data_IF_184688426701
#
_entry.id   IF_184688426701
#
_cell.length_a   1.000
_cell.length_b   1.000
_cell.length_c   1.000
_cell.angle_alpha   90.00
_cell.angle_beta   90.00
_cell.angle_gamma   90.00
#
_symmetry.space_group_name_H-M   'P 1'
#
loop_
_entity.id
_entity.type
_entity.pdbx_description
1 polymer ?
#
# COMPACT_ATOMS: atom_id res chain seq x y z
N UNK A 1 -4.77 13.57 -10.67
CA UNK A 1 -5.61 12.08 -10.84
C UNK A 1 -5.45 12.65 -9.18
N UNK A 2 -6.80 12.33 -8.41
CA UNK A 2 -6.99 12.56 -7.13
C UNK A 2 -6.71 10.60 -6.73
N UNK A 3 -6.45 10.42 -5.80
CA UNK A 3 -6.17 8.99 -5.41
C UNK A 3 -6.89 9.03 -3.57
N UNK A 4 -7.26 8.16 -2.94
CA UNK A 4 -7.57 7.93 -2.16
C UNK A 4 -6.96 6.89 -1.14
N UNK A 5 -6.25 8.23 -0.41
CA UNK A 5 -5.18 7.58 0.44
C UNK A 5 -5.37 6.59 1.72
N UNK A 6 -6.89 7.10 2.35
CA UNK A 6 -7.68 6.12 3.28
C UNK A 6 -8.06 4.07 2.24
N UNK A 7 -8.09 4.41 1.19
CA UNK A 7 -8.47 3.12 0.75
C UNK A 7 -7.30 2.73 0.44
N UNK A 8 -5.69 3.24 -0.01
CA UNK A 8 -4.99 2.55 -0.33
C UNK A 8 -4.35 2.05 1.12
N UNK A 9 -4.60 2.76 2.27
CA UNK A 9 -3.76 2.12 3.78
C UNK A 9 -4.56 0.84 4.16
N UNK A 10 -5.92 0.38 3.82
CA UNK A 10 -6.56 -0.91 3.91
C UNK A 10 -5.62 -2.17 3.07
N UNK A 11 -4.74 -1.81 2.08
CA UNK A 11 -3.94 -2.89 1.44
C UNK A 11 -3.40 -3.41 3.35
N UNK A 12 -3.27 -3.03 4.24
CA UNK A 12 -2.84 -3.50 5.57
C UNK A 12 -3.42 -4.67 5.98
N UNK A 13 -4.90 -4.51 5.84
CA UNK A 13 -6.01 -5.29 6.39
C UNK A 13 -6.77 -6.45 5.12
N UNK A 14 -5.54 -6.47 4.19
CA UNK A 14 -6.19 -7.33 3.43
C UNK A 14 -5.59 -8.87 3.38
N UNK A 15 -6.23 -9.64 3.01
CA UNK A 15 -5.40 -11.21 3.47
C UNK A 15 -4.51 -11.30 3.21
N UNK A 16 -3.36 -12.16 3.08
CA UNK A 16 -1.98 -12.14 3.06
C UNK A 16 -2.04 -12.64 1.47
N UNK A 17 -3.22 -13.23 0.88
CA UNK A 17 -3.15 -13.94 -0.53
C UNK A 17 -3.31 -12.59 -1.04
N UNK A 18 -4.29 -11.60 -0.74
CA UNK A 18 -4.93 -10.42 -1.87
C UNK A 18 -3.63 -9.48 -1.85
N UNK A 19 -2.98 -9.47 -0.50
CA UNK A 19 -1.69 -8.54 -0.46
C UNK A 19 -0.63 -9.01 -1.98
N UNK A 20 -0.73 -10.29 -1.68
CA UNK A 20 0.49 -10.62 -2.62
C UNK A 20 0.33 -10.50 -4.24
N UNK A 21 -1.05 -11.15 -4.28
CA UNK A 21 -1.53 -10.57 -5.46
C UNK A 21 -1.57 -9.41 -6.14
N UNK A 22 -2.11 -8.66 -5.48
CA UNK A 22 -1.79 -6.76 -5.95
C UNK A 22 -0.61 -6.71 -6.09
N UNK A 23 0.58 -6.86 -5.06
CA UNK A 23 1.86 -6.46 -5.05
C UNK A 23 2.42 -7.16 -6.11
N UNK A 24 2.50 -8.08 -6.76
CA UNK A 24 2.60 -9.16 -7.53
C UNK A 24 2.16 -8.75 -8.94
N UNK A 25 1.00 -8.05 -9.29
CA UNK A 25 0.49 -7.28 -10.35
C UNK A 25 1.34 -5.74 -10.16
N UNK A 26 1.82 -5.24 -8.95
CA UNK A 26 2.59 -4.22 -9.38
C UNK A 26 4.15 -4.10 -9.41
N UNK A 27 4.40 -5.65 -9.39
CA UNK A 27 5.97 -6.03 -9.82
C UNK A 27 6.76 -5.91 -8.03
N UNK A 28 6.00 -6.04 -7.15
CA UNK A 28 7.08 -5.35 -5.63
C UNK A 28 6.29 -6.35 -4.58
N UNK A 29 7.32 -6.50 -3.99
CA UNK A 29 6.95 -7.23 -2.37
C UNK A 29 5.86 -6.97 -1.50
N UNK A 30 4.86 -7.60 -0.94
CA UNK A 30 3.87 -6.67 -0.23
C UNK A 30 4.54 -5.88 0.78
N UNK A 31 5.71 -5.90 1.68
CA UNK A 31 6.23 -4.97 2.52
C UNK A 31 6.94 -4.14 1.61
N UNK A 32 7.06 -3.97 0.47
CA UNK A 32 7.64 -2.62 -0.39
C UNK A 32 5.86 -1.90 -0.52
N UNK A 33 5.10 -2.55 -0.88
CA UNK A 33 3.90 -1.80 -0.52
C UNK A 33 3.90 -0.96 0.35
N UNK A 34 3.61 -1.68 1.50
CA UNK A 34 3.22 -0.97 3.03
C UNK A 34 4.46 -0.28 3.13
N UNK A 35 5.44 -0.16 3.00
CA UNK A 35 6.50 0.80 3.48
C UNK A 35 6.60 2.17 2.92
N UNK A 36 6.44 1.51 1.24
CA UNK A 36 5.89 3.03 0.58
C UNK A 36 4.22 3.89 1.27
N UNK A 37 3.21 3.42 1.36
CA UNK A 37 2.55 3.54 2.20
C UNK A 37 2.88 4.79 3.47
N UNK A 38 3.81 3.97 4.24
CA UNK A 38 3.80 4.60 5.36
C UNK A 38 4.92 5.81 5.02
N UNK A 39 5.51 5.95 4.14
CA UNK A 39 6.36 6.78 3.65
C UNK A 39 5.84 7.99 3.10
N UNK A 40 4.58 7.86 2.18
CA UNK A 40 3.82 8.87 1.90
C UNK A 40 2.93 9.52 3.26
N UNK A 41 2.56 8.34 4.09
CA UNK A 41 2.20 9.19 5.15
C UNK A 41 2.81 10.22 6.17
N UNK A 42 4.22 9.72 6.28
CA UNK A 42 5.03 10.77 6.67
C UNK A 42 5.85 11.50 6.49
N UNK A 43 5.30 11.61 4.97
CA UNK A 43 6.12 13.00 4.07
C UNK A 43 5.07 14.16 3.85
N UNK A 44 3.84 13.68 3.83
CA UNK A 44 2.89 14.29 3.46
C UNK A 44 1.95 14.85 4.48
N UNK A 45 1.92 13.69 5.89
CA UNK A 45 0.84 14.00 6.92
C UNK A 45 1.79 14.13 8.39
N UNK A 46 2.79 14.68 8.17
CA UNK A 46 3.42 16.16 9.29
C UNK A 46 3.92 17.31 8.72
#
# INVERSE_FOLDING_TARGET
FVVDGDLCEQYSTLDTGKQREIASALGLQPGVVVKKLEDLRTRYAF
#
